data_IF_632094205673
#
_entry.id   IF_632094205673
#
_cell.length_a   1.000
_cell.length_b   1.000
_cell.length_c   1.000
_cell.angle_alpha   90.00
_cell.angle_beta   90.00
_cell.angle_gamma   90.00
#
_symmetry.space_group_name_H-M   'P 1'
#
loop_
_entity.id
_entity.type
_entity.pdbx_description
1 polymer ?
#
# COMPACT_ATOMS: atom_id res chain seq x y z
N UNK A 1 -2.10 -12.40 4.73
CA UNK A 1 -2.88 -12.55 6.16
C UNK A 1 -2.75 -10.66 5.79
N UNK A 2 -3.46 -10.13 6.74
CA UNK A 2 -3.90 -8.58 7.08
C UNK A 2 -4.28 -8.43 7.97
N UNK A 3 -4.58 -6.76 8.99
CA UNK A 3 -4.49 -7.22 10.34
C UNK A 3 -4.54 -5.36 10.34
N UNK A 4 -5.35 -5.06 9.53
CA UNK A 4 -5.56 -3.01 9.32
C UNK A 4 -5.42 -2.78 11.07
N UNK A 5 -5.77 -3.40 11.79
CA UNK A 5 -6.18 -2.79 13.06
C UNK A 5 -4.85 -2.74 13.72
N UNK A 6 -3.65 -3.09 13.51
CA UNK A 6 -2.51 -3.43 13.99
C UNK A 6 -1.40 -2.87 13.05
N UNK A 7 -2.13 -2.30 11.58
CA UNK A 7 -1.70 -1.77 10.43
C UNK A 7 -0.37 -2.93 9.86
N UNK A 8 -1.46 -4.04 9.82
CA UNK A 8 0.24 -5.19 9.05
C UNK A 8 -0.61 -5.96 7.68
N UNK A 9 -0.06 -5.38 7.06
CA UNK A 9 -0.32 -6.65 5.73
C UNK A 9 1.01 -7.04 5.06
N UNK A 10 0.37 -8.57 4.95
CA UNK A 10 1.12 -9.39 3.95
C UNK A 10 1.26 -9.45 2.72
N UNK A 11 2.48 -8.99 1.48
CA UNK A 11 2.66 -9.00 0.75
C UNK A 11 3.14 -9.94 -0.58
N UNK A 12 3.67 -11.13 0.56
CA UNK A 12 3.89 -12.32 0.68
C UNK A 12 4.15 -13.24 1.59
N UNK A 13 4.35 -14.37 1.09
CA UNK A 13 4.45 -15.23 2.11
C UNK A 13 5.72 -15.23 2.96
N UNK A 14 7.44 -14.06 3.19
CA UNK A 14 7.60 -13.60 3.09
C UNK A 14 8.12 -12.49 3.39
N UNK A 15 7.12 -11.72 3.36
CA UNK A 15 7.45 -9.75 3.38
C UNK A 15 5.68 -9.69 4.10
N UNK A 16 5.91 -9.27 5.69
CA UNK A 16 5.22 -8.75 5.98
C UNK A 16 5.52 -6.91 6.63
N UNK A 17 4.46 -5.95 5.87
CA UNK A 17 4.85 -4.78 6.24
C UNK A 17 3.96 -4.25 7.38
N UNK A 18 4.70 -3.31 8.27
CA UNK A 18 4.13 -3.17 9.89
C UNK A 18 4.88 -1.64 9.97
N UNK A 19 4.10 -1.58 11.39
CA UNK A 19 4.16 -0.52 12.09
C UNK A 19 6.27 -0.61 12.47
N UNK A 20 6.77 0.34 12.16
CA UNK A 20 8.38 0.31 12.51
C UNK A 20 9.14 -0.64 11.72
N UNK A 21 8.91 -1.23 10.71
CA UNK A 21 9.22 -2.02 9.77
C UNK A 21 10.71 -0.84 8.85
N UNK A 22 12.04 -1.72 8.68
CA UNK A 22 12.89 -0.82 8.53
C UNK A 22 12.93 -0.79 7.45
N UNK A 23 13.99 -0.18 6.42
CA UNK A 23 14.59 0.13 4.99
C UNK A 23 15.76 -1.55 5.22
N UNK A 24 16.14 -1.05 6.42
CA UNK A 24 17.48 -2.32 6.78
C UNK A 24 16.88 -3.90 6.69
N UNK A 25 15.45 -3.79 7.33
CA UNK A 25 14.58 -5.50 7.27
C UNK A 25 14.36 -5.52 5.79
N UNK A 26 14.10 -4.84 5.01
CA UNK A 26 13.72 -4.57 3.67
C UNK A 26 14.59 -5.15 2.87
N UNK A 27 15.76 -4.21 3.05
CA UNK A 27 17.31 -5.58 2.22
C UNK A 27 17.82 -6.58 2.69
N UNK A 28 17.35 -7.10 3.90
CA UNK A 28 17.71 -8.87 3.83
C UNK A 28 16.73 -9.66 3.14
N UNK A 29 14.86 -8.93 2.45
CA UNK A 29 14.48 -9.68 1.68
C UNK A 29 14.86 -9.94 0.78
N UNK A 30 14.52 -11.13 -0.37
CA UNK A 30 14.66 -11.51 -1.73
C UNK A 30 14.42 -10.38 -2.62
N UNK A 31 13.23 -9.32 -2.07
CA UNK A 31 12.64 -8.47 -3.11
C UNK A 31 13.37 -7.30 -3.18
N UNK A 32 14.50 -7.12 -2.45
CA UNK A 32 15.53 -5.87 -2.32
C UNK A 32 16.27 -6.70 -3.72
N UNK A 33 16.35 -5.33 -4.37
CA UNK A 33 17.98 -5.23 -6.09
C UNK A 33 18.06 -4.18 -5.60
N UNK A 34 18.80 -4.02 -5.04
CA UNK A 34 19.52 -2.29 -4.33
C UNK A 34 18.84 -1.14 -4.84
N UNK A 35 17.35 -0.94 -4.73
CA UNK A 35 16.73 0.07 -5.21
C UNK A 35 17.22 1.09 -4.15
N UNK A 36 17.17 2.48 -4.15
CA UNK A 36 17.28 3.39 -3.29
C UNK A 36 16.24 3.46 -2.17
N UNK A 37 16.63 3.98 -0.56
CA UNK A 37 15.86 3.57 0.30
C UNK A 37 15.41 5.09 0.20
N UNK A 38 15.62 6.22 -0.35
CA UNK A 38 14.96 7.63 -0.62
C UNK A 38 14.16 7.80 -1.57
N UNK A 39 13.69 6.78 -2.37
CA UNK A 39 13.00 6.69 -3.34
C UNK A 39 11.54 6.00 -3.43
N UNK A 40 10.68 5.90 -4.05
CA UNK A 40 9.66 5.19 -3.90
C UNK A 40 9.98 3.75 -4.35
N UNK A 41 9.99 2.60 -3.83
CA UNK A 41 10.30 0.98 -4.49
C UNK A 41 8.88 0.91 -5.12
N UNK A 42 8.70 0.09 -5.99
CA UNK A 42 7.92 -0.73 -6.51
C UNK A 42 8.09 -2.21 -6.55
N UNK A 43 7.41 -2.95 -6.03
CA UNK A 43 7.92 -4.12 -6.02
C UNK A 43 7.14 -4.57 -7.56
N UNK A 44 7.93 -5.79 -7.90
CA UNK A 44 7.85 -6.21 -9.68
C UNK A 44 6.77 -7.07 -9.46
N UNK A 45 6.68 -7.81 -8.72
CA UNK A 45 5.43 -8.35 -8.56
C UNK A 45 4.03 -8.16 -8.10
N UNK A 46 3.21 -8.50 -8.86
CA UNK A 46 2.16 -8.60 -8.39
C UNK A 46 2.06 -9.03 -6.58
N UNK A 47 0.83 -8.47 -5.54
CA UNK A 47 0.51 -8.96 -4.53
C UNK A 47 -1.17 -9.77 -4.47
N UNK A 48 -0.96 -10.79 -3.47
CA UNK A 48 -2.08 -11.06 -3.26
C UNK A 48 -2.99 -10.93 -2.13
N UNK A 49 -3.96 -9.94 -1.74
CA UNK A 49 -4.13 -9.61 -0.04
C UNK A 49 -6.10 -9.84 -0.45
N UNK A 50 -6.64 -10.97 0.55
CA UNK A 50 -7.70 -11.45 0.21
C UNK A 50 -8.48 -11.67 -0.77
N UNK A 51 -7.63 -12.23 -1.63
CA UNK A 51 -8.10 -12.89 -3.48
C UNK A 51 -7.98 -11.96 -4.42
N UNK A 52 -7.67 -10.12 -3.62
CA UNK A 52 -7.70 -9.29 -4.70
C UNK A 52 -6.08 -8.77 -5.36
N UNK A 53 -5.90 -8.70 -6.36
CA UNK A 53 -4.49 -8.42 -6.73
C UNK A 53 -4.20 -6.99 -6.69
N UNK A 54 -2.69 -6.86 -6.74
CA UNK A 54 -2.39 -5.12 -6.56
C UNK A 54 -1.13 -5.03 -6.91
N UNK A 55 -0.45 -3.96 -7.24
CA UNK A 55 0.74 -3.45 -7.09
C UNK A 55 1.21 -2.96 -6.26
N UNK A 56 2.09 -2.65 -5.47
CA UNK A 56 2.73 -2.42 -4.08
C UNK A 56 3.99 -1.99 -4.34
N UNK A 57 3.28 -0.30 -3.68
CA UNK A 57 4.85 0.57 -3.46
C UNK A 57 5.51 0.67 -2.01
N UNK A 58 6.61 0.95 -2.10
CA UNK A 58 6.86 0.97 0.10
C UNK A 58 7.69 2.49 -0.36
N UNK A 59 7.44 3.29 0.93
CA UNK A 59 8.32 4.49 1.06
C UNK A 59 8.49 4.36 2.33
N UNK A 60 9.87 4.58 2.33
CA UNK A 60 10.62 5.02 3.78
C UNK A 60 11.20 6.42 4.07
N UNK A 61 10.77 7.05 5.39
CA UNK A 61 11.62 7.86 5.99
C UNK A 61 12.16 7.80 6.97
N UNK A 62 13.14 8.34 6.88
CA UNK A 62 13.93 8.33 8.11
C UNK A 62 14.50 6.90 8.49
N UNK A 63 14.86 5.80 7.54
CA UNK A 63 14.71 4.31 7.38
C UNK A 63 14.07 3.74 7.87
N UNK A 64 12.37 4.06 8.25
CA UNK A 64 11.17 3.32 8.72
C UNK A 64 10.41 3.76 7.21
N UNK A 65 9.50 2.62 7.47
CA UNK A 65 8.25 2.30 6.61
C UNK A 65 7.24 3.74 7.00
N UNK A 66 6.99 4.45 5.83
CA UNK A 66 6.39 6.03 5.94
C UNK A 66 4.99 5.68 5.47
N UNK A 67 4.96 4.68 4.43
CA UNK A 67 3.78 3.96 3.58
C UNK A 67 3.57 3.40 2.79
N UNK A 68 2.77 2.57 2.63
CA UNK A 68 2.28 1.34 1.71
C UNK A 68 1.49 1.78 0.63
N UNK A 69 1.30 1.66 -0.42
CA UNK A 69 0.59 2.32 -1.42
C UNK A 69 0.12 0.99 -2.18
N UNK A 70 -1.07 0.94 -1.99
CA UNK A 70 -1.50 -0.48 -3.21
C UNK A 70 -2.43 0.06 -3.76
N UNK A 71 -2.26 -0.45 -5.31
CA UNK A 71 -2.93 0.12 -6.58
C UNK A 71 -3.90 -1.46 -7.00
N UNK A 72 -5.17 -1.16 -6.66
CA UNK A 72 -6.10 -2.69 -7.11
C UNK A 72 -5.87 -2.91 -9.09
N UNK A 73 -5.41 -3.90 -9.15
CA UNK A 73 -5.56 -4.36 -10.47
C UNK A 73 -6.37 -5.78 -10.87
N UNK A 74 -7.98 -5.59 -10.09
CA UNK A 74 -8.94 -6.53 -10.28
C UNK A 74 -9.74 -5.92 -11.46
N UNK A 75 -9.67 -4.49 -11.95
CA UNK A 75 -10.29 -4.32 -13.05
C UNK A 75 -9.56 -3.17 -13.57
N UNK A 76 -9.48 -3.09 -14.83
CA UNK A 76 -8.91 -2.32 -15.88
C UNK A 76 -9.54 -0.36 -15.75
N UNK A 77 -8.72 0.50 -15.55
CA UNK A 77 -8.90 1.78 -16.06
C UNK A 77 -7.94 2.33 -16.65
N UNK A 78 -8.78 3.17 -17.65
CA UNK A 78 -7.76 4.51 -18.59
C UNK A 78 -7.36 5.33 -17.38
N UNK A 79 -6.68 6.39 -18.05
CA UNK A 79 -6.18 7.46 -17.45
C UNK A 79 -7.50 8.50 -16.94
N UNK A 80 -8.14 8.44 -17.77
CA UNK A 80 -9.36 9.12 -17.73
C UNK A 80 -10.29 8.54 -16.35
N UNK A 81 -10.39 7.47 -16.02
CA UNK A 81 -11.23 6.65 -15.35
C UNK A 81 -10.12 6.25 -13.37
N UNK A 82 -8.99 7.54 -13.59
CA UNK A 82 -8.71 6.96 -12.45
C UNK A 82 -10.09 7.38 -10.91
N UNK A 83 -10.62 8.77 -11.21
CA UNK A 83 -11.70 8.77 -10.33
C UNK A 83 -12.59 7.79 -9.62
N UNK A 84 -12.96 6.77 -11.11
CA UNK A 84 -13.62 5.77 -11.11
C UNK A 84 -12.53 4.18 -10.24
N UNK A 85 -11.45 4.43 -10.40
CA UNK A 85 -10.55 3.24 -9.45
C UNK A 85 -10.60 3.75 -8.25
N UNK A 86 -10.73 5.16 -8.22
CA UNK A 86 -10.43 5.77 -6.59
C UNK A 86 -11.75 5.24 -5.58
N UNK A 87 -13.10 5.69 -6.48
CA UNK A 87 -14.19 4.82 -6.11
C UNK A 87 -14.08 3.55 -5.75
N UNK A 88 -13.67 2.70 -6.52
CA UNK A 88 -13.56 0.87 -6.51
C UNK A 88 -12.44 1.02 -5.24
N UNK A 89 -11.63 1.62 -5.04
CA UNK A 89 -10.92 1.32 -3.73
C UNK A 89 -11.92 1.74 -2.44
N UNK A 90 -12.72 2.79 -2.56
CA UNK A 90 -13.54 3.38 -1.66
C UNK A 90 -14.01 1.81 -1.37
N UNK A 91 -15.17 1.44 -2.27
CA UNK A 91 -15.45 -0.06 -2.04
C UNK A 91 -14.86 -1.54 -1.69
N UNK A 92 -13.64 -1.47 -1.40
CA UNK A 92 -12.57 -2.24 -1.18
C UNK A 92 -12.66 -2.25 0.36
N UNK A 93 -12.20 -0.70 0.36
CA UNK A 93 -12.12 -0.47 1.65
C UNK A 93 -13.46 -0.53 2.90
N UNK A 94 -13.89 0.12 2.23
CA UNK A 94 -15.80 -0.30 3.22
C UNK A 94 -15.97 -1.92 3.36
N UNK A 95 -15.87 -2.92 2.18
CA UNK A 95 -15.87 -4.07 2.68
C UNK A 95 -15.34 -4.32 3.79
N UNK A 96 -13.68 -3.87 3.95
CA UNK A 96 -13.17 -3.73 5.39
C UNK A 96 -13.77 -3.26 7.13
N UNK A 97 -15.14 -2.50 6.27
CA UNK A 97 -15.37 -1.68 7.64
C UNK A 97 -14.65 -0.31 7.38
N UNK A 98 -13.79 0.14 6.61
CA UNK A 98 -13.75 1.24 6.83
C UNK A 98 -13.96 2.35 5.89
N UNK A 99 -14.67 3.38 6.26
CA UNK A 99 -15.14 4.58 5.47
C UNK A 99 -14.99 5.66 5.45
N UNK A 100 -13.93 6.05 4.28
CA UNK A 100 -12.80 7.37 4.43
C UNK A 100 -11.66 7.40 4.74
N UNK A 101 -11.30 8.62 5.29
CA UNK A 101 -9.85 7.99 6.13
C UNK A 101 -9.87 7.58 7.29
N UNK A 102 -9.40 6.32 8.10
CA UNK A 102 -9.69 5.82 9.32
C UNK A 102 -7.76 6.00 9.98
N UNK A 103 -7.68 6.63 11.01
CA UNK A 103 -6.99 7.15 12.17
C UNK A 103 -6.84 5.40 12.85
N UNK A 104 -5.90 5.14 13.67
CA UNK A 104 -5.44 4.22 14.16
C UNK A 104 -4.19 4.89 15.37
N UNK A 105 -3.85 3.67 16.39
CA UNK A 105 -2.70 4.16 16.93
C UNK A 105 -1.36 4.21 16.01
N UNK A 106 -1.33 3.40 15.50
CA UNK A 106 -0.14 2.94 14.50
C UNK A 106 0.56 3.90 13.11
N UNK A 107 -1.28 4.68 12.78
CA UNK A 107 -1.09 5.30 11.60
C UNK A 107 -2.65 5.51 11.20
N UNK A 108 -2.64 5.29 9.87
CA UNK A 108 -3.98 5.40 8.88
C UNK A 108 -4.23 4.77 7.72
N UNK A 109 -5.19 4.46 7.43
CA UNK A 109 -5.88 4.03 6.25
C UNK A 109 -6.51 4.88 5.54
N UNK A 110 -6.51 5.32 4.16
CA UNK A 110 -7.40 5.39 3.24
C UNK A 110 -7.10 5.43 1.47
N UNK A 111 -8.08 5.87 0.60
CA UNK A 111 -7.92 5.57 -0.73
C UNK A 111 -7.79 6.60 -1.27
N UNK A 112 -6.98 7.41 -1.51
CA UNK A 112 -6.56 8.16 -2.22
C UNK A 112 -6.73 8.82 -3.41
N UNK A 113 -7.05 10.01 -4.34
CA UNK A 113 -6.62 10.34 -5.83
C UNK A 113 -5.44 11.55 -5.79
N UNK A 114 -5.00 10.64 -5.87
CA UNK A 114 -3.19 12.41 -6.70
C UNK A 114 -3.52 12.66 -7.85
N UNK A 115 -4.19 13.99 -7.86
CA UNK A 115 -4.89 14.69 -8.95
C UNK A 115 -3.07 15.10 -9.98
N UNK A 116 -1.73 15.00 -8.82
CA UNK A 116 -0.73 15.55 -9.64
C UNK A 116 0.04 14.66 -10.73
N UNK A 117 0.14 13.23 -10.03
CA UNK A 117 0.49 11.93 -10.65
C UNK A 117 -0.93 11.48 -11.44
N UNK A 118 -1.95 12.20 -11.40
CA UNK A 118 -3.17 10.89 -12.06
C UNK A 118 -3.06 9.72 -11.19
N UNK A 119 -2.92 9.24 -10.52
CA UNK A 119 -3.15 7.66 -9.48
C UNK A 119 -3.83 7.76 -8.61
N UNK A 120 -4.58 6.27 -8.50
CA UNK A 120 -6.02 6.23 -7.38
C UNK A 120 -5.16 5.43 -6.61
N UNK A 121 -4.97 4.88 -5.00
CA UNK A 121 -4.28 4.31 -4.34
C UNK A 121 -4.62 3.95 -3.19
N UNK A 122 -4.68 2.99 -2.82
CA UNK A 122 -4.94 2.92 -1.09
C UNK A 122 -3.88 2.98 -0.28
N UNK A 123 -3.75 3.84 0.59
CA UNK A 123 -2.34 3.87 1.27
C UNK A 123 -2.60 3.44 2.56
N UNK A 124 -1.32 2.75 2.89
CA UNK A 124 -1.47 3.09 5.03
C UNK A 124 -0.13 3.67 5.34
N UNK A 125 -0.33 4.75 5.95
CA UNK A 125 0.21 5.68 5.95
C UNK A 125 1.05 5.54 8.10
N UNK A 126 2.04 5.24 7.95
CA UNK A 126 2.50 4.90 9.08
C UNK A 126 2.77 6.10 10.17
N UNK A 127 3.05 6.41 11.20
CA UNK A 127 3.74 7.30 12.17
C UNK A 127 4.71 7.06 12.43
#
# INVERSE_FOLDING_TARGET
MKDFEKGLVGLYDDLMIGPGYTFEDFKKSRYFCNQDGIRIINLEEKVYIDGRCYLASLFFRNGAIYMLSLICCDRKFSELDEPKRKAFHDEILKGYGIEGKQEYSWGSISSDYDMRGNVSSINLVYN
#
